data_IF_788446788413
#
_entry.id   IF_788446788413
#
_cell.length_a   1.000
_cell.length_b   1.000
_cell.length_c   1.000
_cell.angle_alpha   90.00
_cell.angle_beta   90.00
_cell.angle_gamma   90.00
#
_symmetry.space_group_name_H-M   'P 1'
#
loop_
_entity.id
_entity.type
_entity.pdbx_description
1 polymer ?
#
# COMPACT_ATOMS: atom_id res chain seq x y z
N UNK A 1 9.21 9.59 -7.23
CA UNK A 1 7.63 10.11 -7.16
C UNK A 1 6.70 9.16 -6.33
N UNK A 2 6.38 9.87 -5.29
CA UNK A 2 5.80 9.80 -3.67
C UNK A 2 4.90 8.72 -4.25
N UNK A 3 4.61 7.84 -3.77
CA UNK A 3 3.50 6.82 -3.98
C UNK A 3 3.16 6.15 -2.51
N UNK A 4 1.46 6.01 -2.66
CA UNK A 4 0.88 5.19 -1.44
C UNK A 4 0.70 3.88 -1.75
N UNK A 5 1.29 2.87 -1.45
CA UNK A 5 0.24 1.40 -2.19
C UNK A 5 -0.45 0.61 -0.66
N UNK A 6 -1.34 0.26 -1.20
CA UNK A 6 -2.86 -0.41 -0.57
C UNK A 6 -2.01 -1.52 0.47
N UNK A 7 -2.42 -2.03 1.25
CA UNK A 7 -2.30 -3.86 1.84
C UNK A 7 -1.97 -4.59 0.50
N UNK A 8 -3.24 -4.44 -0.10
CA UNK A 8 -3.40 -5.59 -1.08
C UNK A 8 -2.01 -5.82 -1.94
N UNK A 9 -1.95 -4.68 -2.44
CA UNK A 9 -0.22 -4.70 -3.43
C UNK A 9 0.65 -4.90 -2.56
N UNK A 10 0.71 -4.34 -0.83
CA UNK A 10 1.41 -5.02 -0.05
C UNK A 10 2.36 -6.31 -0.07
N UNK A 11 0.61 -7.08 -0.32
CA UNK A 11 0.67 -8.53 0.20
C UNK A 11 1.20 -9.13 -1.31
N UNK A 12 1.32 -8.47 -2.18
CA UNK A 12 1.70 -9.25 -3.27
C UNK A 12 2.95 -9.00 -3.68
N UNK A 13 3.81 -7.96 -3.11
CA UNK A 13 5.18 -7.23 -3.20
C UNK A 13 5.45 -8.23 -2.38
N UNK A 14 5.31 -8.49 -1.17
CA UNK A 14 5.78 -8.50 0.02
C UNK A 14 5.79 -10.68 0.64
N UNK A 15 4.76 -10.79 0.30
CA UNK A 15 3.72 -12.50 0.42
C UNK A 15 3.80 -13.73 -0.71
N UNK A 16 2.95 -12.93 -1.61
CA UNK A 16 2.68 -13.94 -2.76
C UNK A 16 3.80 -14.09 -3.90
N UNK A 17 4.78 -13.52 -4.40
CA UNK A 17 6.05 -12.86 -5.39
C UNK A 17 4.94 -12.65 -6.18
N UNK A 18 3.78 -12.15 -6.51
CA UNK A 18 3.17 -11.91 -7.87
C UNK A 18 4.11 -11.30 -8.97
N UNK A 19 4.35 -12.38 -10.00
CA UNK A 19 4.79 -11.71 -11.17
C UNK A 19 4.22 -10.30 -11.95
N UNK A 20 3.14 -10.23 -11.96
CA UNK A 20 2.64 -8.42 -11.79
C UNK A 20 3.26 -7.42 -11.40
N UNK A 21 4.07 -7.91 -9.84
CA UNK A 21 4.40 -6.70 -9.12
C UNK A 21 5.75 -6.24 -9.81
N UNK A 22 6.51 -7.35 -10.97
CA UNK A 22 7.86 -7.11 -11.07
C UNK A 22 8.26 -6.24 -11.53
N UNK A 23 7.71 -5.34 -12.53
CA UNK A 23 7.72 -3.86 -12.45
C UNK A 23 7.81 -2.87 -11.69
N UNK A 24 6.38 -2.88 -10.72
CA UNK A 24 6.59 -1.69 -9.30
C UNK A 24 7.92 -2.15 -8.56
N UNK A 25 8.45 -3.43 -8.35
CA UNK A 25 9.33 -3.72 -7.49
C UNK A 25 10.74 -3.26 -7.88
N UNK A 26 11.15 -3.48 -9.25
CA UNK A 26 11.99 -2.49 -10.28
C UNK A 26 12.19 -1.28 -9.86
N UNK A 27 10.96 -0.69 -10.30
CA UNK A 27 10.43 1.13 -10.42
C UNK A 27 10.84 1.20 -8.44
N UNK A 28 10.43 0.32 -7.35
CA UNK A 28 10.84 1.26 -6.04
C UNK A 28 11.93 0.85 -5.91
N UNK A 29 13.29 -0.20 -6.26
CA UNK A 29 14.76 -0.28 -6.23
C UNK A 29 15.30 0.20 -7.38
N UNK A 30 14.96 0.97 -8.11
CA UNK A 30 15.61 2.07 -8.45
C UNK A 30 15.23 3.31 -7.86
N UNK A 31 14.33 2.96 -7.26
CA UNK A 31 14.30 4.95 -6.63
C UNK A 31 13.32 5.74 -7.12
N UNK A 32 12.50 5.04 -8.34
CA UNK A 32 11.50 5.88 -9.05
C UNK A 32 10.21 6.22 -8.56
N UNK A 33 10.05 5.32 -7.70
CA UNK A 33 8.90 5.02 -6.92
C UNK A 33 9.54 5.43 -5.49
N UNK A 34 9.12 6.30 -4.86
CA UNK A 34 9.37 6.27 -3.51
C UNK A 34 7.93 5.91 -2.55
N UNK A 35 7.67 4.51 -2.25
CA UNK A 35 6.60 4.55 -1.21
C UNK A 35 6.67 4.80 0.04
N UNK A 36 5.34 5.71 0.47
CA UNK A 36 5.12 6.04 1.53
C UNK A 36 4.45 5.93 2.59
N UNK A 37 4.61 5.51 3.52
CA UNK A 37 3.65 4.92 5.10
C UNK A 37 3.86 5.50 5.90
N UNK A 38 2.48 5.45 6.68
CA UNK A 38 2.21 5.91 8.08
C UNK A 38 2.74 4.40 9.15
N UNK A 39 2.29 4.39 10.50
CA UNK A 39 2.67 3.89 11.51
C UNK A 39 1.00 2.91 11.29
N UNK A 40 0.49 3.73 11.33
CA UNK A 40 -1.33 3.06 11.06
C UNK A 40 -1.01 2.10 9.74
N UNK A 41 -0.40 2.32 8.54
CA UNK A 41 -0.75 1.25 7.49
C UNK A 41 0.56 0.56 7.44
N UNK A 42 1.49 0.30 8.55
CA UNK A 42 2.29 -0.54 8.85
C UNK A 42 1.54 -1.94 10.31
N UNK A 43 1.05 -1.01 11.21
CA UNK A 43 0.17 -2.02 11.89
C UNK A 43 -0.89 -2.38 11.37
N UNK A 44 -1.61 -1.95 9.82
CA UNK A 44 -2.76 -2.74 9.22
C UNK A 44 -2.15 -3.62 8.68
N UNK A 45 -0.52 -3.78 8.28
CA UNK A 45 -0.12 -4.68 7.48
C UNK A 45 0.30 -5.88 8.34
N UNK A 46 0.46 -5.75 9.65
CA UNK A 46 1.17 -6.72 10.70
C UNK A 46 -0.28 -7.45 10.97
N UNK A 47 -1.28 -6.78 11.13
CA UNK A 47 -2.89 -6.99 12.13
C UNK A 47 -2.93 -8.55 10.65
N UNK A 48 -2.92 -7.80 9.18
CA UNK A 48 -3.40 -8.79 7.97
C UNK A 48 -2.97 -9.85 8.02
N UNK A 49 -1.14 -9.56 8.35
CA UNK A 49 0.00 -11.08 8.15
C UNK A 49 -0.58 -12.46 9.15
N UNK A 50 -1.28 -12.01 10.38
CA UNK A 50 -1.91 -12.86 11.26
C UNK A 50 -3.07 -13.60 11.01
N UNK A 51 -3.88 -12.87 9.77
CA UNK A 51 -5.23 -13.54 9.04
C UNK A 51 -5.07 -15.11 8.60
N UNK A 52 -5.80 -16.05 8.71
CA UNK A 52 -5.19 -17.37 8.56
C UNK A 52 -4.94 -18.19 7.69
N UNK A 53 -5.59 -17.04 6.28
CA UNK A 53 -5.02 -17.50 5.30
C UNK A 53 -3.45 -16.60 4.67
N UNK A 54 -3.61 -16.08 4.98
CA UNK A 54 -1.90 -15.40 5.18
C UNK A 54 -0.97 -15.69 5.48
N UNK A 55 -1.19 -16.21 7.06
CA UNK A 55 -0.58 -17.28 7.49
C UNK A 55 -0.13 -18.07 7.30
N UNK A 56 -1.42 -19.23 6.35
CA UNK A 56 -0.97 -20.27 6.06
C UNK A 56 0.12 -20.27 4.87
N UNK A 57 -0.21 -19.05 3.99
CA UNK A 57 0.82 -18.85 2.90
C UNK A 57 2.36 -18.50 3.33
N UNK A 58 2.29 -17.23 4.26
CA UNK A 58 3.76 -17.73 4.67
C UNK A 58 4.14 -18.61 5.43
N UNK A 59 3.65 -19.59 5.91
CA UNK A 59 4.36 -20.42 6.57
C UNK A 59 4.46 -21.80 5.39
N UNK A 60 3.85 -21.68 4.42
CA UNK A 60 3.84 -22.06 3.11
C UNK A 60 5.40 -22.21 2.44
N UNK A 61 5.31 -20.94 2.48
CA UNK A 61 7.03 -20.11 1.46
C UNK A 61 7.84 -19.74 2.70
N UNK A 62 8.03 -20.44 3.83
CA UNK A 62 9.26 -20.62 4.50
C UNK A 62 9.25 -19.34 5.20
N UNK A 63 8.35 -18.30 4.87
CA UNK A 63 8.67 -16.94 5.57
C UNK A 63 7.68 -16.62 6.96
N UNK A 64 8.48 -15.62 7.72
CA UNK A 64 7.30 -15.18 8.57
C UNK A 64 6.85 -13.30 8.61
N UNK A 65 5.70 -13.29 9.49
CA UNK A 65 5.06 -11.92 9.54
C UNK A 65 6.43 -10.65 9.92
N UNK A 66 7.24 -11.21 10.49
CA UNK A 66 8.61 -10.27 10.99
C UNK A 66 9.47 -9.97 9.73
N UNK A 67 9.83 -11.07 9.11
CA UNK A 67 10.56 -11.11 7.87
C UNK A 67 9.94 -10.13 6.66
N UNK A 68 8.54 -10.34 7.18
CA UNK A 68 7.63 -9.38 5.50
C UNK A 68 7.48 -7.78 6.86
N UNK A 69 7.54 -7.54 7.72
CA UNK A 69 7.42 -6.10 8.18
C UNK A 69 8.80 -5.60 7.82
N UNK A 70 9.70 -5.97 8.11
CA UNK A 70 11.07 -5.68 8.24
C UNK A 70 11.23 -5.51 6.73
N UNK A 71 10.98 -6.43 5.64
CA UNK A 71 10.75 -6.22 4.16
C UNK A 71 10.03 -4.45 3.58
N UNK A 72 9.26 -4.56 4.25
CA UNK A 72 7.81 -3.67 4.05
C UNK A 72 9.38 -2.12 4.72
N UNK A 73 9.47 -2.18 5.86
CA UNK A 73 10.08 -0.82 6.86
C UNK A 73 11.24 -0.37 5.53
N UNK A 74 12.35 -1.75 5.17
CA UNK A 74 13.19 -1.19 4.68
C UNK A 74 12.56 -0.37 3.05
N UNK A 75 12.12 -0.88 2.58
CA UNK A 75 11.21 -0.02 1.49
C UNK A 75 10.20 1.39 1.41
N UNK A 76 9.85 2.04 2.13
CA UNK A 76 9.13 2.46 2.77
C UNK A 76 9.84 3.89 3.29
N UNK A 77 9.12 4.62 2.97
CA UNK A 77 9.81 6.26 3.57
C UNK A 77 8.97 6.89 4.48
N UNK A 78 8.90 6.08 5.74
CA UNK A 78 7.72 6.58 6.99
C UNK A 78 7.56 8.54 6.79
N UNK A 79 6.59 8.09 6.76
CA UNK A 79 5.59 9.73 7.40
C UNK A 79 4.67 9.80 8.22
N UNK A 80 6.00 10.43 9.79
CA UNK A 80 5.74 10.26 11.09
C UNK A 80 4.19 11.09 11.53
N UNK A 81 3.75 11.97 10.47
CA UNK A 81 2.60 12.81 11.05
C UNK A 81 1.59 12.18 10.38
N UNK A 82 0.45 12.22 11.04
CA UNK A 82 -1.14 11.36 11.14
C UNK A 82 -1.42 12.46 10.08
N UNK A 83 -2.00 12.18 8.52
CA UNK A 83 -2.44 12.84 8.04
C UNK A 83 -4.12 13.03 8.18
N UNK A 84 -4.40 14.28 7.70
CA UNK A 84 -5.76 15.04 8.04
C UNK A 84 -6.30 14.15 7.03
N UNK A 85 -7.61 13.78 7.67
CA UNK A 85 -8.95 13.58 6.97
C UNK A 85 -9.05 14.21 5.50
N UNK A 86 -8.72 13.30 4.33
CA UNK A 86 -9.32 13.78 3.04
C UNK A 86 -10.76 14.14 3.18
N UNK A 87 -11.42 15.42 2.28
CA UNK A 87 -12.19 15.22 1.67
C UNK A 87 -13.61 14.23 1.41
N UNK A 88 -12.73 13.55 0.67
CA UNK A 88 -13.85 12.61 0.31
C UNK A 88 -13.81 11.08 1.02
N UNK A 89 -14.74 10.61 1.34
CA UNK A 89 -14.80 9.54 2.02
C UNK A 89 -14.69 8.11 1.14
N UNK A 90 -13.98 7.36 1.53
CA UNK A 90 -13.88 5.69 0.97
C UNK A 90 -15.38 5.34 1.25
N UNK A 91 -15.81 4.28 0.71
CA UNK A 91 -17.12 3.30 1.40
C UNK A 91 -16.35 2.21 2.60
N UNK A 92 -15.28 1.62 2.44
CA UNK A 92 -14.73 0.90 2.98
C UNK A 92 -13.68 1.95 4.00
N UNK A 93 -14.07 1.84 5.47
CA UNK A 93 -13.58 3.02 6.35
C UNK A 93 -12.25 2.35 6.38
N UNK A 94 -11.75 1.45 6.27
CA UNK A 94 -10.39 0.96 6.65
C UNK A 94 -9.35 1.06 5.38
N UNK A 95 -10.00 0.99 4.32
CA UNK A 95 -8.85 1.91 3.54
C UNK A 95 -9.12 3.63 3.69
N UNK A 96 -9.61 3.83 4.29
CA UNK A 96 -9.29 5.56 4.17
C UNK A 96 -8.10 5.60 4.17
N UNK A 97 -7.27 5.38 5.40
CA UNK A 97 -5.44 5.83 5.81
C UNK A 97 -5.20 5.99 4.31
N UNK A 98 -5.22 5.22 3.72
CA UNK A 98 -4.36 5.66 2.03
C UNK A 98 -4.89 6.34 1.32
N UNK A 99 -6.34 6.57 1.51
CA UNK A 99 -6.71 7.99 0.42
C UNK A 99 -5.76 9.30 1.64
N UNK A 100 -5.94 9.19 2.91
CA UNK A 100 -6.14 10.77 3.90
C UNK A 100 -4.04 10.86 3.42
N UNK A 101 -3.28 9.66 3.42
CA UNK A 101 -1.95 9.79 3.31
C UNK A 101 -2.16 10.29 1.53
N UNK A 102 -2.49 9.59 0.49
CA UNK A 102 -2.06 10.32 -0.51
C UNK A 102 -2.59 11.40 -0.67
N UNK A 103 -3.71 11.99 -0.55
CA UNK A 103 -4.27 13.46 -0.48
C UNK A 103 -2.91 14.40 0.11
N UNK A 104 -2.80 14.15 1.64
CA UNK A 104 -2.03 14.88 2.39
C UNK A 104 -0.64 15.07 1.77
N UNK A 105 -0.04 14.00 0.86
CA UNK A 105 1.54 14.27 0.27
C UNK A 105 1.46 14.22 -1.20
N UNK A 106 0.26 14.86 -1.82
CA UNK A 106 0.01 14.46 -3.04
C UNK A 106 0.89 13.37 -3.69
N UNK A 107 0.26 12.60 -3.25
CA UNK A 107 1.15 11.05 -3.93
C UNK A 107 0.30 10.34 -4.44
N UNK A 108 0.62 9.42 -5.80
CA UNK A 108 -0.36 8.69 -6.43
C UNK A 108 -0.45 6.98 -5.01
N UNK A 109 -1.46 6.95 -5.81
CA UNK A 109 -2.01 5.75 -4.90
C UNK A 109 -2.31 4.61 -6.05
N UNK A 110 -1.61 3.47 -5.93
CA UNK A 110 -1.44 2.34 -5.98
C UNK A 110 -2.27 1.08 -5.07
N UNK A 111 -2.99 0.37 -5.92
CA UNK A 111 -4.37 -0.10 -5.56
C UNK A 111 -4.73 -1.58 -6.94
N UNK A 112 -5.54 -2.34 -6.20
CA UNK A 112 -6.19 -3.24 -6.70
C UNK A 112 -7.38 -3.18 -6.07
N UNK A 113 -7.83 -2.88 -5.25
CA UNK A 113 -9.31 -2.71 -4.47
C UNK A 113 -9.91 -2.11 -5.29
N UNK A 114 -11.30 -2.82 -5.45
CA UNK A 114 -12.18 -1.76 -5.68
C UNK A 114 -12.65 -0.98 -5.16
N UNK A 115 -13.21 -0.49 -3.71
CA UNK A 115 -13.38 0.60 -3.20
C UNK A 115 -12.24 1.42 -3.47
N UNK A 116 -11.51 1.72 -3.48
CA UNK A 116 -9.97 2.64 -4.00
C UNK A 116 -10.07 3.05 -5.17
N UNK A 117 -10.64 2.12 -5.96
CA UNK A 117 -10.20 1.97 -7.55
C UNK A 117 -11.68 2.95 -8.22
N UNK A 118 -12.53 2.75 -7.34
CA UNK A 118 -13.77 3.42 -7.36
C UNK A 118 -13.63 5.04 -6.58
N UNK A 119 -12.28 5.26 -6.39
CA UNK A 119 -11.89 7.05 -6.11
C UNK A 119 -11.17 7.83 -7.13
N UNK A 120 -11.06 7.11 -8.10
CA UNK A 120 -10.23 7.38 -9.27
C UNK A 120 -10.85 8.87 -9.51
N UNK A 121 -12.20 8.91 -9.52
CA UNK A 121 -12.48 10.10 -10.13
C UNK A 121 -12.66 11.58 -8.75
N UNK A 122 -13.07 11.42 -8.03
CA UNK A 122 -12.85 11.90 -6.28
C UNK A 122 -11.39 12.47 -6.23
N UNK A 123 -10.68 11.21 -6.10
CA UNK A 123 -8.94 11.90 -6.07
C UNK A 123 -8.38 12.84 -6.98
N UNK A 124 -8.49 12.26 -8.54
CA UNK A 124 -8.28 13.39 -9.27
C UNK A 124 -8.70 14.84 -9.61
N UNK A 125 -10.05 15.04 -8.80
CA UNK A 125 -9.69 16.09 -8.41
C UNK A 125 -9.39 17.05 -7.29
N UNK A 126 -8.46 16.24 -6.72
CA UNK A 126 -7.20 16.88 -5.59
C UNK A 126 -5.79 16.49 -5.83
N UNK A 127 -6.19 16.03 -6.92
CA UNK A 127 -4.78 15.78 -7.87
C UNK A 127 -3.61 14.49 -7.40
N UNK A 128 -4.77 13.68 -6.74
CA UNK A 128 -4.06 12.24 -6.45
C UNK A 128 -4.86 11.41 -7.41
N UNK A 129 -3.67 10.76 -8.43
CA UNK A 129 -4.00 9.46 -9.24
C UNK A 129 -4.22 8.33 -8.49
N UNK A 130 -4.97 7.16 -9.31
CA UNK A 130 -5.36 6.39 -8.43
C UNK A 130 -4.94 5.01 -9.37
N UNK A 131 -4.09 4.46 -9.59
CA UNK A 131 -3.58 2.64 -10.55
C UNK A 131 -3.69 2.02 -10.41
N UNK A 132 -3.94 0.88 -11.11
CA UNK A 132 -3.16 -0.41 -10.63
C UNK A 132 -2.01 -0.64 -11.22
N UNK A 133 -0.91 -0.95 -10.37
CA UNK A 133 0.52 -1.68 -10.68
C UNK A 133 0.20 -2.18 -12.36
N UNK A 134 0.87 -1.71 -12.96
CA UNK A 134 1.43 -1.89 -15.01
C UNK A 134 2.06 -3.38 -14.23
N UNK A 135 1.13 -4.74 -14.61
CA UNK A 135 1.62 -6.17 -14.91
C UNK A 135 0.43 -6.29 -15.86
#
# INVERSE_FOLDING_TARGET
MRTVIDTNIALDLLVFDDPGCAALLAALELGELQWIATAAMREELARVLDYPLVAARLARNGRDAEGVLAAFDRRVHPVDEQPARAPCLCRDPDDQIFIDLAVAQRAQLLSKDRALLEMRGPLARLGVEVAIPDG
#
